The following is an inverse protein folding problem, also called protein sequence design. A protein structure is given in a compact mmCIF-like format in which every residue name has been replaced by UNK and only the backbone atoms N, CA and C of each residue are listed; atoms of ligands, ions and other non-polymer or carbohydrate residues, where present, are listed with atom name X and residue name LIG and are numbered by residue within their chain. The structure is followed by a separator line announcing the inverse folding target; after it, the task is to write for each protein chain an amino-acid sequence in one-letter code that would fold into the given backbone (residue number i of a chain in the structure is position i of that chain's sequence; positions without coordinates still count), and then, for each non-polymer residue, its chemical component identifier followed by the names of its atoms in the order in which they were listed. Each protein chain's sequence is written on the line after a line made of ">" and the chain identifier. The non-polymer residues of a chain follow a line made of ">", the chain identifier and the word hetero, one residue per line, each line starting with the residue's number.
data_IF_182917730148
#
_entry.id   IF_182917730148
#
_cell.length_a   1.000
_cell.length_b   1.000
_cell.length_c   1.000
_cell.angle_alpha   90.00
_cell.angle_beta   90.00
_cell.angle_gamma   90.00
#
_symmetry.space_group_name_H-M   'P 1'
#
loop_
_entity.id
_entity.type
_entity.pdbx_description
1 polymer ?
#
# COMPACT_ATOMS: atom_id res chain seq x y z
N UNK A 1 -28.85 -27.18 69.99
CA UNK A 1 -28.88 -27.17 68.68
C UNK A 1 -27.72 -25.94 68.39
N UNK A 2 -26.48 -26.01 67.40
CA UNK A 2 -25.42 -25.57 67.33
C UNK A 2 -24.71 -26.20 66.78
N UNK A 3 -25.62 -26.64 65.40
CA UNK A 3 -24.11 -27.58 64.83
C UNK A 3 -24.64 -27.67 62.98
N UNK A 4 -25.42 -26.74 62.94
CA UNK A 4 -26.21 -26.80 61.28
C UNK A 4 -25.94 -26.19 60.31
N UNK A 5 -25.80 -24.87 60.38
CA UNK A 5 -25.67 -23.67 60.14
C UNK A 5 -24.43 -23.11 59.39
N UNK A 6 -23.38 -24.05 58.78
CA UNK A 6 -22.21 -23.23 58.48
C UNK A 6 -21.52 -24.12 56.95
N UNK A 7 -22.68 -24.80 56.31
CA UNK A 7 -22.16 -25.69 54.92
C UNK A 7 -22.95 -25.18 53.98
N UNK A 8 -24.45 -24.63 54.26
CA UNK A 8 -25.07 -23.93 53.16
C UNK A 8 -24.53 -22.51 52.35
N UNK A 9 -23.44 -21.35 53.37
CA UNK A 9 -22.97 -20.28 52.75
C UNK A 9 -21.89 -20.54 52.40
N UNK A 10 -21.12 -21.88 52.08
CA UNK A 10 -19.79 -21.90 51.65
C UNK A 10 -20.33 -22.30 49.78
N UNK A 11 -21.32 -22.84 50.10
CA UNK A 11 -21.54 -23.64 48.41
C UNK A 11 -22.04 -22.50 47.38
N UNK A 12 -22.49 -21.63 47.83
CA UNK A 12 -23.13 -20.67 46.81
C UNK A 12 -21.94 -19.32 46.52
N UNK A 13 -21.07 -19.09 47.63
CA UNK A 13 -19.79 -18.23 46.79
C UNK A 13 -18.79 -18.86 46.10
N UNK A 14 -19.03 -20.01 46.19
CA UNK A 14 -18.36 -21.23 44.58
C UNK A 14 -18.95 -21.12 43.77
N UNK A 15 -20.16 -20.78 43.36
CA UNK A 15 -21.21 -20.97 42.05
C UNK A 15 -21.69 -19.67 41.53
N UNK A 16 -20.93 -18.07 42.64
CA UNK A 16 -21.08 -17.10 41.49
C UNK A 16 -19.45 -16.57 41.18
N UNK A 17 -18.41 -17.09 41.53
CA UNK A 17 -17.11 -17.13 40.68
C UNK A 17 -16.99 -17.29 39.17
N UNK A 18 -17.74 -18.30 39.07
CA UNK A 18 -17.62 -19.23 37.85
C UNK A 18 -18.73 -18.22 36.27
N UNK A 19 -19.30 -17.36 37.07
CA UNK A 19 -20.18 -16.10 35.92
C UNK A 19 -19.81 -14.99 35.84
N UNK A 20 -18.57 -14.57 36.16
CA UNK A 20 -17.77 -14.07 35.81
C UNK A 20 -16.38 -14.43 35.06
N UNK A 21 -17.05 -14.69 33.56
CA UNK A 21 -16.84 -14.53 32.57
C UNK A 21 -15.98 -13.13 31.95
N UNK A 22 -15.01 -12.92 32.70
CA UNK A 22 -14.25 -11.76 32.12
C UNK A 22 -14.97 -11.71 30.56
N UNK A 23 -15.13 -10.75 29.63
CA UNK A 23 -14.31 -10.92 28.77
C UNK A 23 -12.96 -10.89 27.93
N UNK A 24 -13.00 -11.79 27.28
CA UNK A 24 -11.40 -12.50 26.76
C UNK A 24 -11.10 -10.92 26.39
N UNK A 25 -9.94 -10.34 27.70
CA UNK A 25 -9.02 -8.75 27.35
C UNK A 25 -8.19 -9.60 26.24
N UNK A 26 -8.59 -9.71 24.92
CA UNK A 26 -7.98 -9.68 23.76
C UNK A 26 -6.21 -8.88 24.57
N UNK A 27 -5.11 -9.70 24.81
CA UNK A 27 -4.16 -9.16 25.53
C UNK A 27 -3.92 -7.75 25.04
N UNK A 28 -3.76 -6.57 25.78
CA UNK A 28 -3.80 -5.32 25.16
C UNK A 28 -2.32 -5.15 24.48
N UNK A 29 -2.27 -5.29 22.91
CA UNK A 29 -1.31 -5.14 22.28
C UNK A 29 -0.49 -4.31 22.91
N UNK A 30 0.49 -4.78 23.46
CA UNK A 30 1.59 -4.41 24.09
C UNK A 30 2.67 -3.58 23.04
N UNK A 31 2.68 -2.76 22.38
CA UNK A 31 3.47 -1.61 21.51
C UNK A 31 4.86 -1.49 22.52
N UNK A 32 5.72 -2.38 22.12
CA UNK A 32 7.08 -2.19 23.07
C UNK A 32 8.28 -1.86 21.67
N UNK A 33 8.92 -0.89 21.50
CA UNK A 33 9.85 -0.64 20.99
C UNK A 33 10.98 -1.71 20.32
N UNK A 34 10.92 -2.44 19.44
CA UNK A 34 11.71 -3.22 19.27
C UNK A 34 10.96 -4.59 18.70
N UNK A 35 9.92 -5.04 18.57
CA UNK A 35 9.61 -6.62 18.34
C UNK A 35 8.96 -6.58 17.32
N UNK A 36 9.58 -8.23 16.71
CA UNK A 36 8.63 -8.71 15.64
C UNK A 36 7.44 -9.23 15.74
N UNK A 37 6.25 -8.56 14.95
CA UNK A 37 4.86 -9.05 14.95
C UNK A 37 5.01 -10.37 14.09
N UNK A 38 4.12 -11.54 14.80
CA UNK A 38 3.21 -12.75 13.87
C UNK A 38 2.94 -11.55 12.83
N UNK A 39 2.70 -12.44 11.70
CA UNK A 39 1.74 -11.99 10.77
C UNK A 39 1.63 -13.38 9.08
N UNK A 40 0.50 -12.99 8.47
CA UNK A 40 1.15 -14.03 7.15
C UNK A 40 1.50 -13.33 5.95
N UNK A 41 2.08 -14.22 4.97
CA UNK A 41 2.03 -13.66 3.99
C UNK A 41 1.64 -14.77 2.87
N UNK A 42 1.05 -14.28 1.66
CA UNK A 42 1.37 -15.09 0.48
C UNK A 42 2.42 -14.71 -0.72
N UNK A 43 2.62 -15.18 -1.66
CA UNK A 43 3.02 -14.45 -2.60
C UNK A 43 2.43 -14.02 -3.71
N UNK A 44 2.51 -13.43 -4.63
CA UNK A 44 1.98 -12.91 -6.07
C UNK A 44 3.19 -12.41 -7.18
N UNK A 45 2.74 -12.56 -8.52
CA UNK A 45 3.12 -12.83 -9.37
C UNK A 45 4.32 -13.40 -9.17
N UNK A 46 5.03 -14.53 -10.53
CA UNK A 46 5.61 -15.61 -10.68
C UNK A 46 6.47 -15.45 -11.99
N UNK A 47 7.63 -16.60 -11.88
CA UNK A 47 8.78 -16.05 -13.57
C UNK A 47 7.96 -17.23 -14.28
N UNK A 48 8.04 -17.01 -15.43
CA UNK A 48 7.64 -18.08 -16.75
C UNK A 48 8.35 -19.38 -16.45
N UNK A 49 7.69 -20.64 -16.71
CA UNK A 49 8.64 -21.52 -16.45
C UNK A 49 8.85 -21.68 -14.65
N UNK A 50 8.46 -21.34 -13.95
CA UNK A 50 8.67 -20.99 -12.28
C UNK A 50 8.03 -22.59 -12.10
N UNK A 51 8.37 -23.28 -10.93
CA UNK A 51 7.60 -24.25 -10.51
C UNK A 51 6.21 -24.40 -10.66
N UNK A 52 6.00 -22.72 -9.63
CA UNK A 52 4.24 -22.86 -9.85
C UNK A 52 3.79 -22.66 -11.16
N UNK A 53 4.04 -23.01 -12.06
CA UNK A 53 2.83 -23.34 -13.65
C UNK A 53 2.02 -24.42 -13.39
N UNK A 54 2.70 -25.68 -13.27
CA UNK A 54 1.91 -26.35 -12.73
C UNK A 54 0.75 -26.71 -11.86
N UNK A 55 0.63 -25.13 -10.97
CA UNK A 55 -0.54 -25.32 -9.85
C UNK A 55 -1.84 -24.82 -10.53
N UNK A 56 -1.81 -24.41 -11.41
CA UNK A 56 -2.95 -23.60 -12.07
C UNK A 56 -3.41 -23.15 -13.42
N UNK A 57 -3.36 -24.51 -14.27
CA UNK A 57 -3.97 -24.66 -15.58
C UNK A 57 -5.44 -23.40 -16.06
N UNK A 58 -5.63 -23.75 -14.79
CA UNK A 58 -7.33 -23.38 -15.38
C UNK A 58 -7.26 -21.06 -14.71
N UNK A 59 -6.43 -21.29 -14.69
CA UNK A 59 -5.86 -19.67 -14.60
C UNK A 59 -5.29 -18.98 -15.43
N UNK A 60 -4.98 -19.84 -16.93
CA UNK A 60 -4.31 -19.37 -17.75
C UNK A 60 -2.73 -19.62 -17.65
N UNK A 61 -2.49 -20.57 -16.54
CA UNK A 61 -1.01 -20.56 -17.02
C UNK A 61 0.06 -19.02 -17.06
N UNK A 62 1.18 -19.02 -16.79
CA UNK A 62 2.04 -18.31 -17.05
C UNK A 62 2.28 -16.80 -16.17
N UNK A 63 2.81 -15.92 -16.70
CA UNK A 63 3.88 -14.56 -15.67
C UNK A 63 2.39 -14.43 -14.35
N UNK A 64 0.80 -14.26 -14.56
CA UNK A 64 0.10 -13.65 -13.94
C UNK A 64 -0.88 -14.79 -13.42
N UNK A 65 -0.38 -15.71 -13.42
CA UNK A 65 -1.42 -16.51 -12.65
C UNK A 65 -2.11 -16.01 -10.91
N UNK A 66 -0.82 -15.87 -10.71
CA UNK A 66 -1.19 -15.62 -9.05
C UNK A 66 -1.17 -13.76 -8.71
N UNK A 67 -1.52 -12.91 -10.00
CA UNK A 67 -1.40 -11.42 -9.62
C UNK A 67 -0.30 -11.08 -10.86
N UNK A 68 -0.17 -9.80 -10.83
CA UNK A 68 0.61 -8.60 -11.33
C UNK A 68 1.58 -7.97 -10.73
N UNK A 69 2.75 -8.15 -10.70
CA UNK A 69 3.72 -7.24 -10.46
C UNK A 69 3.54 -5.92 -10.58
N UNK A 70 3.98 -5.53 -12.34
CA UNK A 70 3.25 -4.45 -13.04
C UNK A 70 2.29 -3.26 -12.64
N UNK A 71 1.67 -2.40 -12.35
CA UNK A 71 1.14 -1.78 -12.37
C UNK A 71 0.20 -1.52 -11.04
N UNK A 72 0.78 -2.12 -9.95
CA UNK A 72 0.60 -2.40 -8.63
C UNK A 72 -0.12 -1.19 -8.03
N UNK A 73 -1.11 -1.52 -7.24
CA UNK A 73 -1.85 -0.65 -5.84
C UNK A 73 -1.74 0.87 -5.58
N UNK A 74 -0.65 0.91 -5.35
CA UNK A 74 0.45 1.75 -4.96
C UNK A 74 0.71 2.78 -6.30
N UNK A 75 0.71 2.66 -7.53
CA UNK A 75 1.15 3.43 -8.43
C UNK A 75 2.43 3.21 -8.34
N UNK A 76 3.04 2.29 -7.93
CA UNK A 76 5.01 2.73 -7.68
C UNK A 76 5.74 2.04 -8.76
N UNK A 77 5.29 1.81 -10.13
CA UNK A 77 5.27 1.18 -11.04
C UNK A 77 5.76 2.03 -12.50
N UNK A 78 6.74 2.44 -13.06
CA UNK A 78 6.83 3.18 -14.34
C UNK A 78 5.55 2.77 -14.70
N UNK A 79 5.35 3.55 -16.10
CA UNK A 79 4.47 3.49 -17.41
C UNK A 79 4.30 2.65 -18.42
N UNK A 80 5.55 1.96 -18.52
CA UNK A 80 5.80 0.80 -19.19
C UNK A 80 5.64 -0.38 -18.27
N UNK A 81 5.62 -0.30 -16.86
CA UNK A 81 4.74 -1.38 -16.08
C UNK A 81 6.31 -2.18 -15.58
N UNK A 82 7.80 -1.37 -15.51
CA UNK A 82 8.55 -1.85 -15.06
C UNK A 82 8.40 -1.42 -13.87
N UNK A 83 8.71 -2.16 -12.86
CA UNK A 83 9.17 -1.95 -11.70
C UNK A 83 10.89 -1.26 -11.11
N UNK A 84 10.76 0.02 -10.30
CA UNK A 84 12.23 0.06 -10.63
C UNK A 84 12.89 0.16 -8.94
N UNK A 85 12.36 -1.18 -8.39
CA UNK A 85 12.82 -1.74 -7.49
C UNK A 85 13.63 -3.30 -7.75
N UNK A 86 14.27 -4.06 -7.43
CA UNK A 86 14.32 -5.74 -7.26
C UNK A 86 13.14 -6.46 -7.16
N UNK A 87 13.05 -7.25 -8.14
CA UNK A 87 11.39 -7.77 -7.91
C UNK A 87 11.80 -8.77 -6.66
N UNK A 88 12.74 -9.12 -6.24
CA UNK A 88 12.83 -9.54 -4.52
C UNK A 88 12.84 -8.69 -3.24
N UNK A 89 12.27 -7.36 -3.51
CA UNK A 89 12.39 -6.51 -2.40
C UNK A 89 11.04 -5.50 -2.74
N UNK A 90 9.35 -6.75 -3.07
CA UNK A 90 8.41 -5.82 -3.09
C UNK A 90 7.52 -6.86 -2.51
N UNK A 91 6.45 -5.93 -2.40
CA UNK A 91 5.15 -6.76 -1.92
C UNK A 91 4.42 -5.96 -2.00
N UNK A 92 3.05 -6.64 -1.94
CA UNK A 92 1.79 -5.76 -2.05
C UNK A 92 1.14 -5.97 -0.41
N UNK A 93 0.36 -5.54 0.22
CA UNK A 93 0.00 -4.77 1.57
C UNK A 93 -1.24 -4.69 1.78
N UNK A 94 -1.86 -5.68 2.34
CA UNK A 94 -3.38 -6.18 2.78
C UNK A 94 -4.15 -4.51 3.37
N UNK A 95 -5.10 -4.36 2.99
CA UNK A 95 -6.04 -3.20 3.23
C UNK A 95 -6.36 -3.24 4.52
N UNK A 96 -7.09 -4.61 4.90
CA UNK A 96 -7.05 -5.04 6.21
C UNK A 96 -6.06 -4.42 7.55
N UNK A 97 -5.41 -4.50 7.14
CA UNK A 97 -4.37 -4.23 8.03
C UNK A 97 -4.61 -2.63 8.80
N UNK A 98 -3.57 -2.82 9.95
CA UNK A 98 -3.96 -1.47 10.77
C UNK A 98 -3.18 -0.34 10.47
N UNK A 99 -2.19 -0.62 10.01
CA UNK A 99 -1.35 0.60 9.21
C UNK A 99 -1.13 0.58 7.66
N UNK A 100 -2.13 -0.40 7.16
CA UNK A 100 -2.71 0.39 5.48
C UNK A 100 -2.53 1.41 5.19
N UNK A 101 -3.22 2.44 5.99
CA UNK A 101 -3.21 3.95 5.82
C UNK A 101 -1.52 4.64 6.44
N UNK A 102 -0.72 5.11 4.65
CA UNK A 102 0.50 5.33 4.80
C UNK A 102 1.91 3.97 4.47
N UNK A 103 0.90 3.11 3.96
CA UNK A 103 1.53 1.78 3.70
C UNK A 103 2.45 1.67 2.68
N UNK A 104 2.01 2.41 1.36
CA UNK A 104 2.76 2.71 0.15
C UNK A 104 4.15 3.46 0.28
N UNK A 105 4.89 2.41 -0.63
CA UNK A 105 6.01 3.06 -0.31
C UNK A 105 7.40 2.63 0.94
N UNK A 106 6.41 2.07 2.11
CA UNK A 106 7.10 2.33 3.46
C UNK A 106 7.83 0.42 3.17
N UNK A 107 9.00 0.23 4.20
CA UNK A 107 9.30 -1.10 3.85
C UNK A 107 8.99 -1.95 4.71
N UNK A 108 9.21 -2.83 4.57
CA UNK A 108 9.20 -4.08 5.66
C UNK A 108 10.27 -5.36 5.48
N UNK A 109 10.71 -5.14 6.75
CA UNK A 109 12.05 -6.53 6.48
C UNK A 109 11.14 -8.01 7.55
N UNK A 110 11.48 -8.84 6.75
CA UNK A 110 10.46 -9.74 6.54
C UNK A 110 10.59 -10.92 6.83
N UNK A 111 11.03 -12.01 7.51
CA UNK A 111 11.60 -13.51 7.84
C UNK A 111 10.34 -14.18 8.47
N UNK A 112 11.33 -15.74 7.82
CA UNK A 112 10.20 -16.27 8.37
C UNK A 112 10.48 -16.92 9.68
N UNK A 113 8.82 -17.26 10.36
CA UNK A 113 9.02 -17.89 11.53
C UNK A 113 8.45 -19.55 11.44
N UNK A 114 9.17 -20.62 11.73
CA UNK A 114 8.48 -21.72 11.17
C UNK A 114 7.41 -22.10 12.22
N UNK A 115 6.40 -23.00 12.18
CA UNK A 115 5.31 -23.15 12.71
C UNK A 115 4.24 -23.46 12.08
N UNK A 116 2.62 -23.40 12.25
CA UNK A 116 1.67 -23.50 11.64
C UNK A 116 1.08 -22.15 10.95
N UNK A 117 1.08 -22.49 9.94
CA UNK A 117 0.25 -21.22 8.94
C UNK A 117 -0.97 -21.31 9.44
N UNK A 118 -1.35 -20.24 10.19
CA UNK A 118 -2.63 -19.38 10.32
C UNK A 118 -3.45 -18.94 9.45
N UNK A 119 -4.55 -19.56 9.22
CA UNK A 119 -5.83 -19.06 8.23
C UNK A 119 -6.59 -17.95 8.66
N UNK A 120 -8.05 -18.61 8.57
CA UNK A 120 -9.26 -17.85 8.78
C UNK A 120 -9.16 -17.74 11.05
N UNK A 121 -8.97 -16.18 11.15
CA UNK A 121 -9.37 -16.26 12.83
C UNK A 121 -8.17 -16.63 13.66
N UNK A 122 -7.10 -16.48 13.17
CA UNK A 122 -5.92 -16.78 13.55
C UNK A 122 -5.75 -18.83 13.77
N UNK A 123 -6.89 -19.29 13.43
CA UNK A 123 -6.70 -20.67 13.33
C UNK A 123 -5.99 -21.76 12.31
N UNK A 124 -5.16 -22.60 12.91
CA UNK A 124 -4.11 -23.35 11.91
C UNK A 124 -5.27 -24.07 11.20
N UNK A 125 -4.36 -23.83 9.76
CA UNK A 125 -4.73 -24.12 8.56
C UNK A 125 -4.85 -25.99 8.60
N UNK A 126 -5.96 -26.30 8.12
CA UNK A 126 -6.44 -27.57 8.59
C UNK A 126 -5.57 -28.33 7.00
N UNK A 127 -4.48 -29.03 6.82
CA UNK A 127 -4.04 -29.81 5.93
C UNK A 127 -4.94 -30.23 4.86
N UNK A 128 -6.15 -30.95 5.40
CA UNK A 128 -7.04 -31.97 4.60
C UNK A 128 -8.47 -30.93 3.81
N UNK A 129 -8.25 -30.07 4.65
CA UNK A 129 -9.37 -28.90 3.56
C UNK A 129 -8.61 -28.96 1.93
N UNK A 130 -9.41 -28.51 0.86
CA UNK A 130 -9.05 -28.67 -0.27
C UNK A 130 -8.29 -27.54 -1.03
N UNK A 131 -7.59 -26.68 -0.51
CA UNK A 131 -6.59 -25.58 -0.36
C UNK A 131 -5.54 -26.32 -1.25
N UNK A 132 -5.22 -28.17 -1.51
CA UNK A 132 -4.18 -28.14 -1.46
C UNK A 132 -3.69 -29.94 -1.99
N UNK A 133 -5.13 -29.94 -3.13
CA UNK A 133 -4.71 -31.48 -3.95
C UNK A 133 -3.76 -31.25 -4.61
N UNK A 134 -2.55 -30.08 -4.73
CA UNK A 134 -1.36 -30.49 -5.57
C UNK A 134 0.10 -30.92 -4.67
N UNK A 135 0.17 -30.65 -3.15
CA UNK A 135 1.33 -31.56 -2.20
C UNK A 135 1.91 -32.47 -2.96
N UNK A 136 1.29 -33.81 -3.02
CA UNK A 136 1.98 -34.97 -4.27
C UNK A 136 2.95 -34.77 -4.92
N UNK A 137 1.84 -33.66 -6.21
CA UNK A 137 2.79 -33.53 -7.18
C UNK A 137 4.21 -32.57 -6.92
N UNK A 138 4.25 -31.74 -6.12
CA UNK A 138 5.33 -30.70 -5.60
C UNK A 138 6.02 -31.43 -4.61
N UNK A 139 6.38 -32.58 -4.57
CA UNK A 139 7.51 -33.41 -3.50
C UNK A 139 9.45 -33.25 -4.71
N UNK A 140 9.02 -33.49 -5.81
CA UNK A 140 9.67 -33.36 -6.76
C UNK A 140 9.74 -32.28 -7.81
N UNK A 141 9.29 -30.72 -7.14
CA UNK A 141 9.73 -30.29 -8.37
C UNK A 141 10.37 -29.22 -7.54
N UNK A 142 11.80 -28.57 -7.82
CA UNK A 142 12.60 -27.72 -7.21
C UNK A 142 11.88 -26.35 -7.41
N UNK A 143 12.24 -25.73 -6.36
CA UNK A 143 12.03 -24.07 -6.78
C UNK A 143 12.97 -23.30 -7.82
N UNK A 144 13.37 -22.26 -7.91
CA UNK A 144 14.01 -21.64 -8.39
C UNK A 144 15.56 -21.62 -8.32
N UNK A 145 15.69 -21.57 -6.98
CA UNK A 145 17.03 -21.62 -6.62
C UNK A 145 17.85 -23.80 -6.13
N UNK A 146 16.70 -24.61 -6.81
CA UNK A 146 17.16 -25.75 -6.98
C UNK A 146 16.51 -26.78 -5.91
N UNK A 147 15.76 -26.16 -5.38
CA UNK A 147 15.58 -26.66 -3.77
C UNK A 147 14.94 -27.28 -3.80
N UNK A 148 14.13 -28.71 -3.25
CA UNK A 148 13.25 -29.23 -3.01
C UNK A 148 12.47 -28.52 -2.06
N UNK A 149 10.54 -28.86 -2.13
CA UNK A 149 9.99 -28.73 -0.94
C UNK A 149 10.28 -29.65 0.65
N UNK A 150 10.45 -28.57 1.42
CA UNK A 150 11.18 -29.54 2.76
C UNK A 150 10.00 -29.97 3.45
N UNK A 151 8.92 -30.78 3.06
CA UNK A 151 7.67 -31.07 3.46
C UNK A 151 6.79 -30.90 4.53
N UNK A 152 5.56 -30.87 4.57
CA UNK A 152 4.49 -30.58 5.82
C UNK A 152 5.03 -31.70 6.92
N UNK A 153 5.58 -31.02 8.43
CA UNK A 153 5.53 -31.67 9.43
C UNK A 153 4.25 -31.65 9.68
N UNK A 154 3.56 -31.10 10.01
CA UNK A 154 2.12 -30.67 10.08
C UNK A 154 1.04 -32.19 9.63
N UNK A 155 1.21 -32.60 8.80
CA UNK A 155 0.65 -33.37 8.24
C UNK A 155 0.61 -34.93 8.59
N UNK A 156 1.49 -35.36 9.83
CA UNK A 156 1.82 -36.31 10.40
C UNK A 156 1.07 -36.10 11.91
N UNK A 157 0.83 -35.19 11.87
CA UNK A 157 0.14 -35.15 13.50
C UNK A 157 -1.61 -35.59 13.06
N UNK A 158 -2.06 -35.54 14.73
CA UNK A 158 -3.09 -36.10 14.47
C UNK A 158 -4.34 -35.45 14.47
N UNK A 159 -3.88 -34.14 14.66
CA UNK A 159 -5.12 -32.95 13.38
C UNK A 159 -4.19 -32.36 12.31
N UNK A 160 -3.99 -32.71 11.37
CA UNK A 160 -2.85 -32.29 10.68
C UNK A 160 -3.35 -31.30 10.12
N UNK A 161 -2.23 -29.99 9.94
CA UNK A 161 -2.22 -28.93 10.01
C UNK A 161 -1.10 -28.36 8.72
N UNK A 162 -1.18 -27.20 8.05
CA UNK A 162 -0.07 -26.69 7.19
C UNK A 162 0.90 -25.86 8.26
N UNK A 163 1.99 -26.50 8.22
CA UNK A 163 3.12 -26.30 8.59
C UNK A 163 4.25 -25.49 7.65
N UNK A 164 5.16 -24.49 8.19
CA UNK A 164 6.12 -23.59 7.31
C UNK A 164 7.27 -24.17 7.70
N UNK A 165 8.84 -24.42 7.17
CA UNK A 165 9.59 -24.52 7.35
C UNK A 165 10.20 -23.17 6.77
N UNK A 166 11.59 -22.66 7.65
CA UNK A 166 11.96 -21.72 7.18
C UNK A 166 13.39 -22.19 6.08
N UNK A 167 13.98 -21.54 5.18
CA UNK A 167 15.12 -22.01 4.54
C UNK A 167 16.32 -21.66 5.46
N UNK A 168 16.40 -20.75 6.00
CA UNK A 168 17.01 -19.73 7.28
C UNK A 168 16.01 -19.27 8.20
N UNK A 169 15.55 -19.43 9.34
CA UNK A 169 15.20 -18.90 10.16
C UNK A 169 16.30 -17.53 10.65
N UNK A 170 17.12 -17.43 10.39
CA UNK A 170 18.11 -15.84 10.11
C UNK A 170 17.94 -15.05 8.92
N UNK A 171 17.64 -15.73 7.87
CA UNK A 171 17.58 -15.08 6.91
C UNK A 171 16.14 -14.07 7.15
N UNK A 172 16.48 -12.62 6.45
CA UNK A 172 15.08 -11.79 6.40
C UNK A 172 15.40 -11.16 4.97
N UNK A 173 14.34 -10.76 4.38
CA UNK A 173 14.20 -9.69 2.89
C UNK A 173 14.14 -8.53 3.11
N UNK A 174 14.19 -7.13 3.01
CA UNK A 174 13.53 -6.10 3.39
C UNK A 174 12.90 -5.61 1.96
N UNK A 175 11.59 -5.82 2.05
CA UNK A 175 10.55 -5.21 1.11
C UNK A 175 10.21 -4.02 0.75
N UNK A 176 9.88 -3.41 0.03
CA UNK A 176 8.80 -1.82 -0.75
C UNK A 176 7.64 -2.47 -0.70
N UNK A 177 6.66 -1.53 0.33
CA UNK A 177 5.30 -1.93 -1.01
C UNK A 177 4.73 -0.93 -1.89
N UNK A 178 4.57 -1.72 -2.71
CA UNK A 178 4.11 -1.64 -4.51
C UNK A 178 3.19 -1.45 -4.69
N UNK A 179 1.93 -2.98 -4.01
CA UNK A 179 0.71 -2.86 -4.42
C UNK A 179 -0.01 -3.00 -3.33
N UNK A 180 -1.64 -3.19 -3.54
CA UNK A 180 -2.05 -3.66 -2.56
C UNK A 180 -2.76 -5.12 -2.57
N UNK A 181 -3.11 -6.02 -1.64
CA UNK A 181 -3.88 -7.15 -1.52
C UNK A 181 -5.32 -6.50 -1.14
N UNK A 182 -6.07 -6.46 -1.58
CA UNK A 182 -7.46 -6.08 -0.92
C UNK A 182 -8.29 -7.15 -0.59
N UNK A 183 -9.20 -6.45 0.60
CA UNK A 183 -10.18 -7.67 1.38
C UNK A 183 -11.31 -7.95 0.45
N UNK A 184 -11.51 -6.97 -0.17
CA UNK A 184 -12.44 -7.26 -1.39
C UNK A 184 -12.31 -6.88 -2.39
N UNK A 185 -12.53 -7.80 -3.37
CA UNK A 185 -11.91 -7.75 -4.63
C UNK A 185 -13.11 -7.74 -5.67
N UNK A 186 -13.08 -6.86 -6.71
CA UNK A 186 -14.06 -6.63 -7.98
C UNK A 186 -13.13 -7.27 -9.39
N UNK A 187 -13.22 -8.04 -9.56
CA UNK A 187 -12.26 -8.46 -10.87
C UNK A 187 -12.87 -8.48 -12.01
N UNK A 188 -12.61 -8.13 -13.24
CA UNK A 188 -13.22 -7.75 -14.74
C UNK A 188 -13.81 -8.77 -15.23
N UNK A 189 -15.43 -8.61 -15.48
CA UNK A 189 -16.13 -9.99 -15.41
C UNK A 189 -16.28 -11.04 -14.61
N UNK A 190 -16.04 -10.83 -13.59
CA UNK A 190 -16.28 -11.56 -12.38
C UNK A 190 -17.16 -11.41 -11.30
N UNK A 191 -17.81 -11.75 -10.52
CA UNK A 191 -18.73 -11.85 -9.47
C UNK A 191 -17.76 -11.01 -8.54
N UNK A 192 -17.96 -10.09 -7.15
CA UNK A 192 -16.82 -9.15 -6.80
C UNK A 192 -17.11 -10.36 -5.03
N UNK A 193 -15.79 -10.20 -4.98
CA UNK A 193 -15.93 -11.37 -3.68
C UNK A 193 -14.56 -11.34 -2.58
N UNK A 194 -14.23 -11.30 -1.55
CA UNK A 194 -13.67 -11.34 -0.15
C UNK A 194 -12.49 -12.11 -0.69
N UNK A 195 -11.23 -11.34 -0.77
CA UNK A 195 -10.01 -12.04 -0.80
C UNK A 195 -10.26 -12.37 1.40
N UNK A 196 -10.34 -13.36 1.62
CA UNK A 196 -10.35 -13.48 3.14
C UNK A 196 -8.73 -13.46 3.83
N UNK A 197 -7.45 -13.45 2.59
CA UNK A 197 -6.31 -13.23 2.65
C UNK A 197 -5.94 -12.42 2.78
N UNK A 198 -6.36 -10.79 2.66
CA UNK A 198 -6.39 -9.38 2.82
C UNK A 198 -7.27 -9.07 4.21
N UNK A 199 -7.79 -9.60 4.57
CA UNK A 199 -8.74 -9.20 5.52
C UNK A 199 -8.41 -9.45 7.17
N UNK A 200 -8.37 -8.19 7.74
CA UNK A 200 -7.43 -8.13 9.51
C UNK A 200 -8.80 -8.37 10.27
N UNK A 201 -9.41 -7.56 10.25
CA UNK A 201 -10.74 -7.47 11.56
C UNK A 201 -11.96 -8.76 11.46
N UNK A 202 -12.14 -9.41 12.53
CA UNK A 202 -13.83 -10.04 12.39
C UNK A 202 -14.65 -9.37 12.19
N UNK A 203 -14.77 -7.91 12.03
CA UNK A 203 -15.58 -6.98 12.09
C UNK A 203 -15.88 -6.61 10.20
N UNK A 204 -14.49 -6.83 9.73
CA UNK A 204 -14.76 -6.69 8.44
C UNK A 204 -15.39 -8.14 7.52
N UNK A 205 -14.67 -8.99 8.14
CA UNK A 205 -15.42 -9.97 7.70
C UNK A 205 -15.30 -11.66 8.96
N UNK A 206 -16.27 -12.53 9.07
CA UNK A 206 -16.12 -13.82 10.08
C UNK A 206 -14.78 -14.53 9.59
N UNK A 207 -14.24 -14.37 8.63
CA UNK A 207 -12.42 -15.25 8.39
C UNK A 207 -11.55 -14.48 7.94
N UNK A 208 -11.54 -12.75 8.61
CA UNK A 208 -10.37 -12.31 9.00
C UNK A 208 -9.78 -12.58 9.71
N UNK A 209 -8.30 -12.58 9.70
CA UNK A 209 -7.28 -12.71 10.97
C UNK A 209 -6.62 -11.80 11.06
N UNK A 210 -5.22 -12.71 11.46
CA UNK A 210 -3.30 -11.70 11.27
C UNK A 210 -3.36 -10.60 10.39
N UNK A 211 -2.20 -10.19 10.21
CA UNK A 211 -1.32 -9.27 9.42
C UNK A 211 -1.39 -10.09 8.31
N UNK A 212 -1.24 -9.47 7.07
CA UNK A 212 -0.89 -9.79 5.77
C UNK A 212 -0.05 -9.32 4.58
N UNK A 213 0.68 -9.50 3.86
CA UNK A 213 1.15 -9.30 3.04
C UNK A 213 1.42 -10.36 2.02
N UNK A 214 1.19 -9.85 0.44
CA UNK A 214 1.14 -10.64 -0.51
C UNK A 214 2.86 -9.99 -1.06
N UNK A 215 4.31 -11.02 -0.42
CA UNK A 215 5.51 -11.05 -1.18
C UNK A 215 5.62 -11.32 -2.72
N UNK A 216 6.39 -10.37 -2.99
CA UNK A 216 7.01 -10.88 -4.69
C UNK A 216 7.38 -12.38 -4.67
N UNK A 217 6.84 -13.08 -5.27
CA UNK A 217 7.48 -14.33 -5.88
C UNK A 217 8.71 -14.57 -5.17
N UNK A 218 9.67 -13.65 -5.86
CA UNK A 218 11.22 -13.78 -5.72
C UNK A 218 11.34 -12.99 -4.27
N UNK A 219 10.75 -12.49 -3.39
CA UNK A 219 11.04 -12.41 -2.34
C UNK A 219 10.80 -13.29 -1.26
N UNK A 220 9.67 -13.95 -1.57
CA UNK A 220 8.77 -14.94 -0.75
C UNK A 220 9.50 -16.28 -0.91
N UNK A 221 10.32 -16.35 -1.95
CA UNK A 221 11.37 -17.65 -2.48
C UNK A 221 12.58 -17.52 -1.47
N UNK A 222 12.76 -16.39 -1.25
CA UNK A 222 14.22 -16.23 -0.38
C UNK A 222 14.21 -16.46 1.03
N UNK A 223 12.57 -16.35 1.87
CA UNK A 223 12.14 -16.78 2.98
C UNK A 223 11.35 -17.79 3.53
N UNK A 224 10.20 -17.34 2.80
CA UNK A 224 8.92 -17.50 3.79
C UNK A 224 8.47 -16.71 5.01
N UNK A 225 7.50 -16.06 4.34
CA UNK A 225 6.75 -15.08 5.59
C UNK A 225 7.06 -13.99 6.13
N UNK A 226 6.48 -12.58 6.84
CA UNK A 226 7.27 -11.32 6.87
C UNK A 226 6.54 -10.60 8.06
N UNK A 227 7.24 -8.94 8.00
CA UNK A 227 7.35 -8.14 9.04
C UNK A 227 8.21 -6.91 8.85
N UNK A 228 8.04 -5.84 9.31
CA UNK A 228 8.16 -4.45 9.22
C UNK A 228 9.23 -3.28 9.41
N UNK A 229 9.91 -2.61 8.75
CA UNK A 229 11.36 -1.76 9.19
C UNK A 229 11.21 -0.52 8.11
N UNK A 230 11.88 0.58 8.22
CA UNK A 230 12.68 1.43 7.72
C UNK A 230 13.46 1.19 6.04
N UNK A 231 13.10 2.09 5.32
CA UNK A 231 14.01 0.95 3.71
C UNK A 231 15.75 0.97 3.58
N UNK A 232 16.02 2.43 4.85
CA UNK A 232 17.12 3.30 4.44
C UNK A 232 18.17 2.67 5.04
N UNK A 233 17.87 2.54 6.80
CA UNK A 233 18.65 2.44 7.81
C UNK A 233 18.06 1.00 8.48
N UNK A 234 16.92 0.47 8.07
CA UNK A 234 16.94 -1.08 8.50
C UNK A 234 16.44 -0.94 10.14
N UNK A 235 16.19 0.20 10.40
CA UNK A 235 15.50 0.54 12.07
C UNK A 235 14.01 0.11 11.90
N UNK A 236 13.66 -0.74 13.02
CA UNK A 236 12.67 -0.60 13.47
C UNK A 236 11.42 0.95 13.19
N UNK A 237 10.39 0.56 12.46
CA UNK A 237 9.83 1.88 12.37
C UNK A 237 7.97 1.78 13.15
N UNK A 238 7.93 2.57 14.09
CA UNK A 238 6.66 2.70 14.51
C UNK A 238 5.12 2.14 14.00
N UNK A 239 4.51 0.74 14.43
CA UNK A 239 3.38 0.53 13.59
C UNK A 239 2.17 1.16 13.93
N UNK A 240 1.96 1.66 14.65
CA UNK A 240 0.80 2.23 15.51
C UNK A 240 0.80 3.76 16.26
N UNK A 241 0.29 4.98 15.52
CA UNK A 241 0.14 5.03 14.35
C UNK A 241 1.33 4.70 13.31
N UNK A 242 1.21 4.25 12.38
CA UNK A 242 2.27 4.23 11.42
C UNK A 242 3.10 5.64 10.92
N UNK A 243 4.36 5.43 10.77
CA UNK A 243 4.83 6.80 10.15
C UNK A 243 4.58 7.27 8.77
N UNK A 244 4.46 8.29 8.40
CA UNK A 244 4.20 8.97 7.34
C UNK A 244 5.12 9.95 7.25
N UNK A 245 6.49 9.87 6.31
CA UNK A 245 7.43 11.03 5.94
C UNK A 245 7.21 12.33 5.79
N UNK A 246 7.76 13.55 6.28
CA UNK A 246 7.21 14.81 5.47
C UNK A 246 7.73 14.80 4.04
N UNK A 247 8.85 13.73 4.08
CA UNK A 247 9.74 13.68 2.21
C UNK A 247 8.48 12.89 1.90
N UNK A 248 7.82 13.71 0.47
CA UNK A 248 6.78 12.70 -0.26
C UNK A 248 7.29 12.31 -1.44
N UNK A 249 8.44 13.17 -1.95
CA UNK A 249 9.51 12.20 -3.42
C UNK A 249 11.31 13.34 -2.35
N UNK A 250 12.08 11.81 -2.89
CA UNK A 250 13.66 12.52 -3.02
C UNK A 250 14.03 11.57 -3.79
N UNK A 251 14.95 11.55 -4.53
CA UNK A 251 14.73 9.99 -5.81
C UNK A 251 13.88 8.98 -5.90
N UNK A 252 13.12 8.92 -4.45
CA UNK A 252 12.25 8.11 -4.04
C UNK A 252 10.67 8.53 -3.58
N UNK A 253 9.62 7.75 -4.44
CA UNK A 253 7.97 8.09 -2.77
C UNK A 253 8.92 7.98 -1.53
N UNK A 254 8.75 8.89 -1.07
CA UNK A 254 8.38 8.77 0.36
C UNK A 254 7.53 7.90 1.35
N UNK A 255 8.27 7.67 2.66
CA UNK A 255 7.64 6.50 3.08
C UNK A 255 6.16 7.47 3.82
N UNK A 256 5.03 5.94 3.43
CA UNK A 256 3.40 6.64 3.30
C UNK A 256 2.67 7.15 1.80
N UNK A 257 3.74 7.59 1.11
CA UNK A 257 3.15 8.49 -0.18
C UNK A 257 3.06 7.21 -1.36
N UNK A 258 1.40 7.04 -1.83
CA UNK A 258 1.60 6.53 -3.17
C UNK A 258 1.28 7.30 -4.24
N UNK A 259 1.99 7.34 -5.51
CA UNK A 259 1.35 8.55 -6.46
C UNK A 259 0.46 8.17 -7.64
N UNK A 260 -0.09 8.83 -8.52
CA UNK A 260 -0.56 8.70 -9.04
C UNK A 260 -0.81 9.63 -10.58
N UNK A 261 -0.67 8.80 -11.63
CA UNK A 261 -0.72 9.68 -13.22
C UNK A 261 -2.21 9.82 -13.59
N UNK A 262 -2.39 11.00 -13.47
CA UNK A 262 -4.13 11.14 -14.70
C UNK A 262 -3.56 11.87 -16.34
N UNK A 263 -4.53 11.58 -16.76
CA UNK A 263 -4.79 12.10 -18.26
C UNK A 263 -3.01 11.76 -18.93
N UNK A 264 -2.54 10.68 -18.98
CA UNK A 264 -1.19 10.98 -19.82
C UNK A 264 -1.10 10.52 -20.80
N UNK A 265 -0.85 11.04 -22.15
CA UNK A 265 -0.84 10.90 -23.50
C UNK A 265 0.19 9.44 -23.71
N UNK A 266 1.03 8.78 -23.17
CA UNK A 266 2.34 7.78 -23.20
C UNK A 266 2.46 7.59 -21.97
N UNK A 267 2.01 6.00 -22.04
CA UNK A 267 2.36 5.28 -21.05
C UNK A 267 4.01 5.04 -20.59
N UNK A 268 4.99 5.07 -21.34
CA UNK A 268 6.39 5.07 -21.85
C UNK A 268 7.10 6.57 -21.56
N UNK A 269 6.18 7.57 -21.65
CA UNK A 269 6.71 9.10 -20.66
C UNK A 269 6.15 9.31 -19.37
N UNK A 270 6.72 8.27 -18.61
CA UNK A 270 5.78 8.54 -17.48
C UNK A 270 6.78 7.81 -16.38
N UNK A 271 7.38 8.13 -15.34
CA UNK A 271 8.58 7.24 -14.69
C UNK A 271 8.73 7.96 -13.36
N UNK A 272 8.01 7.19 -12.35
CA UNK A 272 8.40 7.37 -10.87
C UNK A 272 9.70 7.79 -10.32
N UNK A 273 10.45 7.26 -10.52
CA UNK A 273 11.80 7.11 -10.95
C UNK A 273 12.76 7.29 -12.22
N UNK A 274 12.88 8.19 -12.22
CA UNK A 274 13.87 8.44 -14.10
C UNK A 274 15.25 8.92 -13.19
N UNK A 275 15.84 8.38 -13.35
CA UNK A 275 17.48 7.89 -12.81
C UNK A 275 18.27 8.87 -14.17
N UNK A 276 19.25 10.01 -13.17
CA UNK A 276 20.21 11.08 -14.16
C UNK A 276 18.88 12.13 -14.31
N UNK A 277 17.91 12.12 -14.45
CA UNK A 277 16.73 13.47 -14.35
C UNK A 277 16.36 14.01 -13.48
N UNK A 278 16.91 13.66 -12.00
CA UNK A 278 17.08 14.55 -10.87
C UNK A 278 17.54 15.65 -10.43
N UNK A 279 17.54 16.51 -9.89
CA UNK A 279 18.69 17.63 -9.48
C UNK A 279 19.95 17.13 -8.98
N UNK A 280 21.01 17.72 -9.13
CA UNK A 280 22.41 16.86 -9.17
C UNK A 280 22.92 16.19 -9.51
N UNK A 281 21.76 15.57 -10.81
CA UNK A 281 21.88 14.16 -11.32
C UNK A 281 21.55 12.88 -11.08
N UNK A 282 20.27 12.89 -9.34
CA UNK A 282 19.73 11.90 -8.72
C UNK A 282 18.51 11.59 -9.90
N UNK A 283 17.41 11.11 -9.26
CA UNK A 283 16.17 10.52 -9.65
C UNK A 283 15.05 11.44 -9.62
N UNK A 284 14.47 12.16 -10.50
CA UNK A 284 12.95 12.58 -10.11
C UNK A 284 11.69 11.49 -10.75
N UNK A 285 10.66 12.09 -10.39
CA UNK A 285 9.32 11.96 -11.26
C UNK A 285 9.02 12.65 -12.56
N UNK A 286 9.21 11.99 -13.12
CA UNK A 286 8.99 12.78 -14.32
C UNK A 286 7.65 12.20 -15.13
N UNK A 287 6.95 13.44 -15.87
CA UNK A 287 5.60 12.94 -16.40
C UNK A 287 5.27 14.04 -18.10
N UNK A 288 4.81 12.92 -18.99
CA UNK A 288 4.28 14.17 -20.14
C UNK A 288 2.98 14.23 -20.23
N UNK A 289 2.22 15.11 -18.87
CA UNK A 289 1.30 15.28 -19.05
C UNK A 289 0.03 16.13 -19.99
N UNK A 290 -0.80 15.72 -19.88
CA UNK A 290 -2.39 16.12 -21.35
C UNK A 290 -2.64 17.46 -20.35
N UNK A 291 -2.57 18.82 -20.96
CA UNK A 291 -3.34 20.06 -20.65
C UNK A 291 -5.17 19.81 -20.63
N UNK A 292 -5.89 20.05 -19.58
CA UNK A 292 -7.10 19.63 -19.37
C UNK A 292 -7.58 18.47 -18.36
N UNK A 293 -8.50 18.68 -17.68
CA UNK A 293 -9.19 17.60 -16.69
C UNK A 293 -9.46 16.45 -17.44
N UNK A 294 -9.37 15.23 -17.12
CA UNK A 294 -8.09 14.82 -15.86
C UNK A 294 -7.05 14.33 -16.15
N UNK A 295 -6.06 15.67 -16.55
CA UNK A 295 -4.46 14.94 -16.50
C UNK A 295 -3.92 15.82 -15.21
N UNK A 296 -2.66 15.15 -14.82
CA UNK A 296 -2.10 15.51 -13.89
C UNK A 296 -0.61 14.43 -12.80
N UNK A 297 -0.23 14.73 -11.90
CA UNK A 297 0.57 14.11 -10.95
C UNK A 297 -0.12 14.01 -9.74
N UNK A 298 -0.53 12.79 -8.83
CA UNK A 298 -0.96 13.23 -7.53
C UNK A 298 -0.02 12.30 -6.62
N UNK A 299 0.26 13.19 -5.23
CA UNK A 299 1.12 12.20 -4.20
C UNK A 299 -0.37 11.97 -3.60
N UNK A 300 -0.39 10.62 -2.80
CA UNK A 300 -1.64 10.74 -1.98
C UNK A 300 -1.37 9.27 -0.65
N UNK A 301 -1.65 9.66 0.69
CA UNK A 301 -1.42 8.91 1.24
C UNK A 301 -3.15 8.60 1.76
N UNK A 302 -3.22 6.97 0.96
CA UNK A 302 -4.38 6.33 0.55
C UNK A 302 -4.60 6.13 2.56
N UNK A 303 -6.13 6.46 2.67
CA UNK A 303 -6.75 6.25 4.37
C UNK A 303 -6.61 6.98 4.84
N UNK A 304 -5.13 8.13 4.68
CA UNK A 304 -4.98 9.14 5.69
C UNK A 304 -6.08 10.27 5.84
N UNK A 305 -6.00 10.88 6.35
CA UNK A 305 -6.86 12.11 7.05
C UNK A 305 -8.19 11.98 7.39
N UNK A 306 -8.32 10.89 7.41
CA UNK A 306 -9.49 9.72 8.29
C UNK A 306 -8.98 9.01 9.39
N UNK A 307 -7.90 8.20 9.49
CA UNK A 307 -7.71 7.55 10.37
C UNK A 307 -7.06 8.61 11.24
N UNK A 308 -7.33 8.19 12.94
CA UNK A 308 -6.25 8.86 14.04
C UNK A 308 -4.96 8.36 14.36
N UNK A 309 -4.24 9.68 13.85
CA UNK A 309 -2.76 9.86 14.31
C UNK A 309 -2.30 10.08 12.47
N UNK A 310 -2.98 9.64 11.88
CA UNK A 310 -2.69 9.53 10.02
C UNK A 310 -3.48 11.07 9.26
N UNK A 311 -2.32 11.98 9.72
CA UNK A 311 -3.07 13.41 9.57
C UNK A 311 -1.69 13.95 8.50
N UNK A 312 -1.41 13.71 7.68
CA UNK A 312 0.00 14.46 7.45
C UNK A 312 0.04 16.07 7.13
N UNK A 313 -0.81 16.42 6.78
CA UNK A 313 -0.80 17.86 6.35
C UNK A 313 -1.88 18.69 7.62
N UNK A 314 -1.75 17.66 8.95
CA UNK A 314 -2.16 18.65 10.12
C UNK A 314 -0.84 19.59 10.26
N UNK A 315 -0.94 20.62 11.11
CA UNK A 315 0.65 21.53 11.73
C UNK A 315 1.68 21.75 10.74
N UNK A 316 1.28 21.72 9.27
CA UNK A 316 2.10 22.15 7.80
C UNK A 316 2.06 23.56 7.67
N UNK A 317 3.26 24.35 7.93
CA UNK A 317 3.53 25.68 7.58
C UNK A 317 3.15 25.61 5.46
N UNK A 318 3.64 25.07 4.86
CA UNK A 318 3.75 24.88 3.70
C UNK A 318 4.44 23.58 2.81
N UNK A 319 4.39 23.73 1.52
CA UNK A 319 4.73 22.41 0.84
C UNK A 319 6.06 23.44 0.11
N UNK A 320 6.97 22.74 -0.31
CA UNK A 320 8.15 23.13 -1.34
C UNK A 320 8.66 21.16 -2.21
N UNK A 321 8.77 22.46 -3.27
CA UNK A 321 9.50 21.32 -4.48
C UNK A 321 10.14 21.54 -4.90
N UNK A 322 11.23 21.21 -6.02
CA UNK A 322 11.63 21.49 -7.04
C UNK A 322 10.72 21.02 -8.20
N UNK A 323 11.34 21.77 -9.35
CA UNK A 323 10.33 21.42 -10.59
C UNK A 323 10.89 21.66 -11.98
N UNK A 324 10.91 20.81 -13.22
CA UNK A 324 11.96 21.44 -14.37
C UNK A 324 10.95 21.18 -15.41
N UNK A 325 11.00 21.96 -16.12
CA UNK A 325 9.80 21.97 -17.20
C UNK A 325 10.89 21.19 -18.63
N UNK A 326 10.45 20.02 -18.91
CA UNK A 326 11.49 19.69 -19.95
C UNK A 326 11.24 20.08 -21.41
N UNK A 327 9.93 20.50 -21.33
CA UNK A 327 9.93 21.30 -22.90
C UNK A 327 10.31 22.87 -22.87
N UNK A 328 10.36 23.18 -21.99
CA UNK A 328 11.26 24.69 -22.20
C UNK A 328 12.24 24.95 -20.82
N UNK A 329 13.04 24.30 -20.32
CA UNK A 329 14.06 24.04 -19.08
C UNK A 329 14.27 25.71 -18.45
N UNK A 330 14.63 25.48 -17.42
CA UNK A 330 14.15 27.19 -16.54
C UNK A 330 12.94 28.23 -16.84
N UNK A 331 11.54 27.52 -17.44
CA UNK A 331 10.77 28.26 -17.52
C UNK A 331 9.57 27.58 -16.34
N UNK A 332 8.92 28.40 -15.48
CA UNK A 332 7.38 27.65 -14.77
C UNK A 332 6.98 27.36 -15.79
N UNK A 333 6.64 25.85 -15.36
CA UNK A 333 5.74 25.14 -16.12
C UNK A 333 3.85 25.86 -15.84
N UNK A 334 2.86 25.56 -16.48
CA UNK A 334 1.69 26.05 -16.40
C UNK A 334 0.70 24.84 -15.81
N UNK A 335 0.86 25.11 -14.64
CA UNK A 335 0.47 24.29 -13.59
C UNK A 335 0.17 24.49 -12.59
N UNK A 336 -1.20 24.00 -12.10
CA UNK A 336 -2.22 24.18 -10.91
C UNK A 336 -1.50 23.21 -9.60
N UNK A 337 -1.59 23.63 -8.56
CA UNK A 337 -0.99 22.89 -7.73
C UNK A 337 -2.37 22.53 -6.79
N UNK A 338 -2.81 21.52 -5.96
CA UNK A 338 -4.14 21.71 -5.35
C UNK A 338 -3.49 20.53 -4.48
N UNK A 339 -4.05 20.90 -2.84
CA UNK A 339 -4.26 20.66 -1.88
C UNK A 339 -5.49 19.85 -1.19
N UNK A 340 -5.38 18.57 -0.90
CA UNK A 340 -6.86 18.04 -0.53
C UNK A 340 -7.67 17.08 0.03
N UNK A 341 -8.38 16.68 0.29
CA UNK A 341 -8.88 14.60 0.71
C UNK A 341 -10.01 14.25 -0.19
N UNK A 342 -9.87 14.32 -1.18
CA UNK A 342 -10.93 12.98 -2.32
C UNK A 342 -11.45 12.21 -1.31
N UNK A 343 -10.94 11.51 -0.35
CA UNK A 343 -11.11 10.21 0.31
C UNK A 343 -12.42 10.29 0.92
N UNK A 344 -13.71 10.88 0.98
CA UNK A 344 -14.67 10.62 1.21
C UNK A 344 -15.70 9.54 1.42
N UNK A 345 -15.11 8.78 0.82
CA UNK A 345 -15.53 6.88 0.77
C UNK A 345 -15.78 6.37 -0.61
N UNK A 346 -15.18 6.82 -1.70
CA UNK A 346 -15.54 6.19 -3.37
C UNK A 346 -14.10 5.82 -3.85
N UNK A 347 -13.46 5.62 -2.79
CA UNK A 347 -12.48 4.84 -3.36
C UNK A 347 -12.74 3.30 -3.81
N UNK A 348 -13.69 2.85 -4.34
CA UNK A 348 -14.03 1.06 -4.63
C UNK A 348 -13.08 0.80 -5.50
N UNK A 349 -12.12 0.06 -5.49
CA UNK A 349 -10.93 -0.54 -5.94
C UNK A 349 -11.14 -0.88 -7.43
N UNK A 350 -11.58 0.11 -8.39
CA UNK A 350 -11.29 -0.10 -10.08
C UNK A 350 -10.01 -0.41 -11.03
N UNK A 351 -9.69 -1.32 -10.43
CA UNK A 351 -8.19 -1.89 -10.85
C UNK A 351 -8.22 -2.60 -12.04
N UNK A 352 -8.30 -1.58 -13.11
CA UNK A 352 -8.03 -1.91 -14.90
C UNK A 352 -6.74 -2.89 -14.80
N UNK A 353 -6.78 -3.93 -14.94
CA UNK A 353 -5.47 -4.67 -15.26
C UNK A 353 -5.60 -4.62 -17.21
N UNK A 354 -4.14 -3.59 -17.27
CA UNK A 354 -4.26 -3.67 -18.85
C UNK A 354 -4.22 -4.67 -19.55
N UNK A 355 -5.31 -5.56 -19.95
CA UNK A 355 -4.96 -6.62 -20.78
C UNK A 355 -5.60 -6.24 -22.52
N UNK A 356 -4.78 -5.08 -23.25
CA UNK A 356 -4.93 -4.86 -24.55
C UNK A 356 -6.05 -4.01 -25.09
N UNK A 357 -6.24 -2.91 -25.02
CA UNK A 357 -6.60 -1.37 -25.60
C UNK A 357 -7.96 -0.80 -24.62
N UNK A 358 -7.28 0.86 -25.08
CA UNK A 358 -7.76 1.54 -24.34
C UNK A 358 -8.08 1.59 -22.90
N UNK A 359 -6.99 2.02 -22.30
CA UNK A 359 -7.02 2.41 -20.56
C UNK A 359 -8.37 3.69 -20.18
N UNK A 360 -9.67 3.58 -19.86
CA UNK A 360 -9.91 4.52 -19.32
C UNK A 360 -9.51 4.29 -17.68
N UNK A 361 -9.20 5.07 -17.28
CA UNK A 361 -8.69 4.87 -15.84
C UNK A 361 -9.64 6.12 -15.28
N UNK A 362 -10.79 5.20 -14.48
CA UNK A 362 -11.50 5.48 -13.64
C UNK A 362 -11.17 5.26 -12.41
N UNK A 363 -10.03 5.47 -11.97
CA UNK A 363 -9.53 5.35 -10.57
C UNK A 363 -9.89 7.48 -9.26
N UNK A 364 -9.87 7.95 -10.16
CA UNK A 364 -10.77 9.30 -9.34
C UNK A 364 -11.63 9.12 -8.52
N UNK A 365 -12.52 9.28 -7.78
CA UNK A 365 -13.57 9.64 -6.92
C UNK A 365 -14.31 10.77 -7.99
N UNK A 366 -15.44 10.56 -7.74
CA UNK A 366 -16.47 11.09 -8.66
C UNK A 366 -16.72 12.55 -8.77
N UNK A 367 -15.38 13.26 -8.34
CA UNK A 367 -14.90 14.86 -8.42
C UNK A 367 -14.41 15.24 -9.88
N UNK A 368 -13.82 13.97 -10.61
CA UNK A 368 -13.79 13.93 -12.49
C UNK A 368 -14.34 13.04 -13.12
N UNK A 369 -15.89 13.55 -13.66
CA UNK A 369 -16.79 13.22 -14.61
C UNK A 369 -16.98 14.06 -15.30
N UNK A 370 -16.35 13.55 -17.12
CA UNK A 370 -16.30 14.72 -17.69
C UNK A 370 -17.36 15.30 -18.45
N UNK A 371 -16.92 16.78 -19.04
CA UNK A 371 -17.46 17.06 -20.41
C UNK A 371 -17.24 18.72 -20.39
N UNK A 372 -16.38 18.97 -21.62
CA UNK A 372 -16.12 20.11 -21.34
C UNK A 372 -17.24 21.35 -21.53
N UNK A 373 -16.53 22.66 -20.92
CA UNK A 373 -17.10 23.95 -21.24
C UNK A 373 -16.56 24.94 -19.10
N UNK A 374 -16.53 25.97 -19.73
CA UNK A 374 -15.60 26.62 -18.69
C UNK A 374 -15.88 27.01 -17.48
N UNK A 375 -15.01 27.55 -16.90
CA UNK A 375 -15.34 28.27 -15.48
C UNK A 375 -16.14 28.29 -14.64
N UNK A 376 -16.70 27.10 -13.77
CA UNK A 376 -17.38 27.24 -12.52
C UNK A 376 -16.85 25.94 -11.48
N UNK A 377 -16.61 26.30 -10.02
CA UNK A 377 -16.61 25.73 -8.92
C UNK A 377 -17.38 24.65 -9.02
N UNK A 378 -17.58 23.10 -9.12
CA UNK A 378 -17.45 22.71 -7.72
C UNK A 378 -19.15 22.26 -6.90
N UNK A 379 -19.85 21.92 -7.17
CA UNK A 379 -20.95 20.93 -6.88
C UNK A 379 -20.46 19.95 -6.34
N UNK A 380 -19.85 19.04 -6.47
CA UNK A 380 -19.77 17.67 -6.01
C UNK A 380 -18.66 17.59 -4.95
N UNK A 381 -17.49 18.63 -4.92
CA UNK A 381 -16.22 18.46 -4.65
C UNK A 381 -15.73 19.81 -4.35
N UNK A 382 -17.21 21.08 -3.76
CA UNK A 382 -16.48 21.95 -3.06
C UNK A 382 -16.28 21.92 -1.64
N UNK A 383 -15.32 22.27 -1.20
CA UNK A 383 -15.08 21.57 0.35
C UNK A 383 -14.17 20.81 0.61
N UNK A 384 -13.49 20.10 -0.25
CA UNK A 384 -12.76 18.93 -0.22
C UNK A 384 -11.16 19.02 -0.34
N UNK A 385 -10.91 20.28 -1.24
CA UNK A 385 -10.02 20.85 -2.00
C UNK A 385 -9.73 22.31 -1.30
N UNK A 386 -8.54 22.70 -0.89
CA UNK A 386 -7.47 24.24 -0.53
C UNK A 386 -7.86 24.82 -2.35
N UNK A 387 -8.12 26.18 -2.35
CA UNK A 387 -7.55 27.20 -3.38
C UNK A 387 -7.08 26.67 -4.43
N UNK A 388 -6.89 26.74 -5.84
CA UNK A 388 -6.00 26.63 -6.72
C UNK A 388 -4.87 27.27 -6.48
N UNK A 389 -3.61 26.65 -6.57
CA UNK A 389 -2.69 27.83 -6.93
C UNK A 389 -1.58 27.52 -8.22
N UNK A 390 -1.57 28.50 -8.68
CA UNK A 390 -0.81 28.61 -10.01
C UNK A 390 0.11 29.20 -10.39
N UNK A 391 1.24 27.85 -10.55
CA UNK A 391 2.46 27.92 -10.18
C UNK A 391 2.65 29.48 -11.27
N UNK A 392 2.51 29.53 -12.48
CA UNK A 392 2.36 30.58 -13.51
C UNK A 392 2.22 32.15 -12.61
N UNK A 393 1.65 32.00 -11.57
CA UNK A 393 1.43 33.74 -10.69
C UNK A 393 2.43 33.59 -9.54
N UNK A 394 3.34 32.62 -9.49
CA UNK A 394 4.18 32.37 -8.29
C UNK A 394 5.97 32.63 -8.64
N UNK A 395 6.33 33.75 -8.48
CA UNK A 395 8.01 33.36 -8.37
C UNK A 395 8.89 32.54 -7.69
N UNK A 396 10.15 32.00 -8.36
CA UNK A 396 10.38 31.01 -7.73
C UNK A 396 11.57 31.47 -6.71
N UNK A 397 11.01 30.64 -5.56
CA UNK A 397 12.00 30.67 -4.25
C UNK A 397 13.80 30.49 -4.44
N UNK A 398 13.92 29.55 -5.52
CA UNK A 398 14.99 29.62 -5.92
C UNK A 398 15.17 29.03 -7.45
N UNK A 399 16.51 29.11 -8.24
CA UNK A 399 16.46 28.74 -9.30
C UNK A 399 17.86 27.99 -9.06
N UNK A 400 18.12 26.55 -9.74
CA UNK A 400 19.19 25.88 -10.08
C UNK A 400 19.54 24.97 -11.27
N UNK A 401 19.85 25.79 -11.90
CA UNK A 401 20.06 25.45 -13.39
C UNK A 401 18.76 25.42 -14.31
N UNK A 402 18.16 24.12 -15.02
CA UNK A 402 17.14 24.27 -14.87
C UNK A 402 15.96 23.95 -14.24
N UNK A 403 16.14 23.92 -13.17
CA UNK A 403 14.99 23.97 -11.83
C UNK A 403 14.67 24.97 -11.31
N UNK A 404 13.53 25.15 -11.10
CA UNK A 404 12.50 26.09 -10.05
C UNK A 404 12.50 25.84 -8.45
N UNK A 405 12.91 25.84 -7.93
CA UNK A 405 12.15 25.63 -6.43
C UNK A 405 11.12 26.81 -6.11
N UNK A 406 9.41 25.83 -5.67
CA UNK A 406 8.56 26.71 -4.74
C UNK A 406 8.16 26.54 -3.58
N UNK A 407 7.47 27.54 -2.52
CA UNK A 407 7.68 27.32 -1.46
C UNK A 407 5.86 27.58 -1.54
N UNK A 408 5.43 26.94 -1.26
CA UNK A 408 3.54 27.31 -1.04
C UNK A 408 3.16 27.56 0.69
N UNK A 409 3.20 28.77 1.11
CA UNK A 409 2.93 28.30 2.65
C UNK A 409 1.68 28.41 2.67
N UNK A 410 1.27 27.65 3.87
CA UNK A 410 -0.16 27.11 4.67
C UNK A 410 -1.40 28.64 3.95
N UNK A 411 -0.78 29.67 4.74
CA UNK A 411 -1.55 30.91 4.60
C UNK A 411 -2.08 31.40 2.72
N UNK A 412 -1.24 30.65 1.90
CA UNK A 412 -1.72 30.86 0.23
C UNK A 412 -2.67 29.70 0.03
N UNK A 413 -2.77 28.40 1.03
CA UNK A 413 -3.74 27.34 0.82
C UNK A 413 -5.21 28.35 1.76
N UNK A 414 -5.96 28.97 1.17
CA UNK A 414 -6.84 29.20 1.38
C UNK A 414 -7.92 28.17 0.69
N UNK A 415 -8.57 27.54 2.40
CA UNK A 415 -9.11 26.41 2.77
C UNK A 415 -10.47 26.06 4.04
N UNK A 416 -11.10 25.35 3.38
CA UNK A 416 -12.25 25.23 4.30
C UNK A 416 -12.01 25.21 5.55
N UNK A 417 -12.24 25.26 6.86
CA UNK A 417 -11.87 24.51 8.41
C UNK A 417 -11.82 23.30 8.45
N UNK A 418 -10.87 22.75 8.34
CA UNK A 418 -10.46 21.65 8.76
C UNK A 418 -10.03 20.57 7.47
N UNK A 419 -10.43 21.26 6.11
CA UNK A 419 -9.83 20.61 4.62
C UNK A 419 -8.28 20.93 4.50
N UNK A 420 -7.22 21.57 4.92
CA UNK A 420 -6.15 21.44 5.18
C UNK A 420 -5.31 19.96 6.38
N UNK A 421 -5.87 20.21 7.42
CA UNK A 421 -5.73 19.24 8.95
C UNK A 421 -5.87 17.88 8.36
N UNK A 422 -7.22 17.92 7.42
CA UNK A 422 -7.95 16.44 6.76
C UNK A 422 -7.34 15.83 5.36
N UNK A 423 -6.47 16.82 4.96
CA UNK A 423 -6.04 16.60 3.70
C UNK A 423 -5.11 15.65 3.58
N UNK A 424 -4.67 14.58 2.35
CA UNK A 424 -4.23 13.28 2.15
C UNK A 424 -3.50 13.39 1.04
N UNK A 425 -3.83 14.37 0.28
CA UNK A 425 -2.81 14.59 -1.01
C UNK A 425 -2.41 16.22 -1.61
N UNK A 426 -1.14 15.87 -2.72
CA UNK A 426 -1.13 16.67 -3.25
C UNK A 426 -0.92 16.46 -4.69
N UNK A 427 -2.04 17.78 -5.40
CA UNK A 427 -1.99 17.34 -7.07
C UNK A 427 -1.44 18.56 -7.91
N UNK A 428 -0.66 18.15 -8.91
CA UNK A 428 0.28 19.13 -10.06
C UNK A 428 -0.48 18.59 -11.60
N UNK A 429 -1.56 20.01 -11.44
CA UNK A 429 -2.60 19.33 -12.61
C UNK A 429 -2.26 20.05 -13.96
N UNK A 430 -1.79 20.49 -14.69
CA UNK A 430 -1.56 21.24 -16.22
C UNK A 430 -2.92 21.77 -17.06
N UNK A 431 -2.50 23.21 -17.10
CA UNK A 431 -3.68 23.74 -17.98
C UNK A 431 -3.84 22.85 -19.67
N UNK A 432 -2.50 23.09 -19.79
CA UNK A 432 -1.89 22.68 -21.06
C UNK A 432 -1.20 21.60 -21.39
N UNK A 433 -0.95 21.22 -22.52
CA UNK A 433 0.11 19.99 -22.97
C UNK A 433 1.46 20.43 -21.98
N UNK A 434 2.18 19.18 -21.04
CA UNK A 434 3.49 20.17 -20.24
C UNK A 434 4.30 18.16 -20.10
N UNK A 435 5.33 18.96 -20.50
CA UNK A 435 6.48 17.89 -19.73
C UNK A 435 7.39 18.30 -18.74
N UNK A 436 7.16 17.63 -17.66
CA UNK A 436 7.49 18.12 -16.08
C UNK A 436 8.40 16.89 -15.85
N UNK A 437 9.39 17.38 -14.79
CA UNK A 437 10.30 16.38 -13.83
C UNK A 437 10.21 17.18 -12.60
N UNK A 438 9.50 16.40 -11.08
CA UNK A 438 9.30 16.84 -9.89
C UNK A 438 10.24 16.44 -9.45
N UNK A 439 11.14 16.67 -8.02
CA UNK A 439 12.14 16.85 -7.32
C UNK A 439 12.07 17.07 -5.87
N UNK A 440 12.54 16.58 -4.54
CA UNK A 440 12.57 17.09 -3.44
C UNK A 440 11.41 17.43 -3.10
N UNK A 441 10.30 17.05 -2.98
CA UNK A 441 8.72 17.10 -3.07
C UNK A 441 8.25 16.89 -1.11
N UNK A 442 8.09 18.00 -0.64
CA UNK A 442 8.12 18.14 1.28
C UNK A 442 7.00 19.06 1.42
N UNK A 443 6.40 18.72 2.97
CA UNK A 443 5.89 18.97 4.19
C UNK A 443 6.76 20.29 4.86
N UNK A 444 6.19 21.86 5.26
CA UNK A 444 7.27 22.07 5.64
C UNK A 444 6.54 22.04 6.96
N UNK A 445 7.27 22.02 7.87
CA UNK A 445 6.52 21.81 9.27
C UNK A 445 7.01 23.14 10.23
#
# INVERSE_FOLDING_TARGET
>A
MAALRTRAALALALATAALLAAPARCAPEQVVEGYWRRGRSSWYGNQESSFVTPFVPYRGGGRDAFGVIPWGGCGLTNGDGTVPWPLDQVASYADGNPDYPGSCGRCYEIKCSPGDVLGWNDAPVDYTQNYFPFWEHVKSVPDDQGRGFPGNLGSQNATPTVTVQCWDPNQSVVVKIIDICPCYYEPKGQKPYYQYGCCYKKQQHPKAGQWNFDLSYFAFEKLAHPMAVDCNTKQPIRLEPGYISDVLYDEMPGVGWAWFPSGHLDPNKFMVVAKGEGRNGGAAACADLKGGLPGGMTWACRGCGMAEGYKPFEGIKGVEFWIKNKASPGSTPDLVVQIGNPDTGEWRLGYWAVLGGRARTHAFGRCFSGSAWPFASLGVCAGKYCNDVFLSGLAPAATEGDWQKFEIGAGSLSCAPGVLEGASQIAFNPKSQVSICIDDLRLLR
#
